data_IF_093404408772
#
_entry.id   IF_093404408772
#
_cell.length_a   1.000
_cell.length_b   1.000
_cell.length_c   1.000
_cell.angle_alpha   90.00
_cell.angle_beta   90.00
_cell.angle_gamma   90.00
#
_symmetry.space_group_name_H-M   'P 1'
#
loop_
_entity.id
_entity.type
_entity.pdbx_description
1 polymer ?
#
# COMPACT_ATOMS: atom_id res chain seq x y z
N UNK A 1 50.98 40.27 -15.19
CA UNK A 1 51.68 39.17 -15.75
C UNK A 1 51.99 37.56 -15.12
N UNK A 2 51.93 37.55 -13.52
CA UNK A 2 52.08 36.48 -12.76
C UNK A 2 50.90 35.67 -12.33
N UNK A 3 49.46 36.10 -12.90
CA UNK A 3 48.58 35.21 -12.05
C UNK A 3 47.91 34.57 -13.59
N UNK A 4 48.86 34.98 -15.17
CA UNK A 4 47.88 34.41 -16.22
C UNK A 4 48.84 33.27 -16.28
N UNK A 5 50.30 32.84 -15.76
CA UNK A 5 50.95 31.85 -15.46
C UNK A 5 50.66 30.47 -14.93
N UNK A 6 50.20 30.90 -13.63
CA UNK A 6 50.03 29.70 -12.73
C UNK A 6 48.35 29.22 -12.94
N UNK A 7 47.66 29.86 -13.72
CA UNK A 7 46.34 29.41 -14.36
C UNK A 7 46.34 28.55 -15.38
N UNK A 8 47.58 28.53 -16.08
CA UNK A 8 48.01 27.45 -17.40
C UNK A 8 49.03 26.17 -17.04
N UNK A 9 49.42 26.52 -15.76
CA UNK A 9 50.28 25.48 -15.20
C UNK A 9 49.63 24.44 -14.30
N UNK A 10 48.71 24.97 -14.39
CA UNK A 10 47.36 24.32 -13.23
C UNK A 10 46.37 23.52 -14.22
N UNK A 11 46.60 23.80 -15.46
CA UNK A 11 45.78 23.29 -16.39
C UNK A 11 46.59 22.27 -17.10
N UNK A 12 47.95 22.26 -17.43
CA UNK A 12 48.23 20.99 -17.99
C UNK A 12 48.69 20.58 -16.81
N UNK A 13 48.70 19.77 -15.88
CA UNK A 13 48.89 19.16 -14.70
C UNK A 13 47.91 18.38 -14.91
N UNK A 14 46.88 19.09 -14.68
CA UNK A 14 45.41 18.82 -14.31
C UNK A 14 44.85 17.90 -15.93
N UNK A 15 45.13 17.97 -17.02
CA UNK A 15 45.35 17.27 -18.39
C UNK A 15 46.14 16.13 -18.72
N UNK A 16 47.17 16.20 -17.98
CA UNK A 16 48.28 15.33 -17.59
C UNK A 16 47.78 14.08 -16.99
N UNK A 17 47.28 14.47 -15.62
CA UNK A 17 46.71 13.37 -14.62
C UNK A 17 45.06 12.96 -15.36
N UNK A 18 44.68 13.56 -16.03
CA UNK A 18 43.41 12.96 -16.62
C UNK A 18 43.68 12.34 -17.41
N UNK A 19 44.86 12.02 -18.20
CA UNK A 19 45.11 11.55 -19.03
C UNK A 19 45.82 9.68 -18.94
N UNK A 20 46.18 9.81 -17.51
CA UNK A 20 46.93 9.29 -16.73
C UNK A 20 45.79 8.16 -16.21
N UNK A 21 44.79 8.79 -15.74
CA UNK A 21 43.63 8.62 -15.06
C UNK A 21 42.65 7.80 -16.30
N UNK A 22 42.85 8.01 -17.65
CA UNK A 22 41.65 7.33 -18.45
C UNK A 22 42.71 6.05 -18.95
N UNK A 23 43.82 6.25 -19.04
CA UNK A 23 44.68 5.49 -19.03
C UNK A 23 44.99 4.22 -18.26
N UNK A 24 44.31 4.43 -16.90
CA UNK A 24 44.33 3.36 -15.58
C UNK A 24 42.84 3.01 -15.61
N UNK A 25 41.89 3.61 -16.34
CA UNK A 25 40.46 3.17 -16.81
C UNK A 25 40.69 2.67 -17.87
N UNK A 26 41.48 2.67 -18.95
CA UNK A 26 41.09 1.84 -19.92
C UNK A 26 41.75 0.52 -20.54
N UNK A 27 42.89 0.60 -19.49
CA UNK A 27 43.95 -0.60 -19.58
C UNK A 27 44.58 -1.23 -20.84
N UNK A 28 45.08 -0.27 -21.21
CA UNK A 28 46.21 -0.10 -22.54
C UNK A 28 47.16 -0.70 -22.50
N UNK A 29 47.28 -1.95 -21.33
CA UNK A 29 48.46 -2.70 -20.96
C UNK A 29 48.83 -3.87 -22.23
N UNK A 30 48.07 -3.96 -23.25
CA UNK A 30 47.87 -4.75 -24.00
C UNK A 30 48.79 -5.60 -24.53
N UNK A 31 50.25 -4.80 -24.44
CA UNK A 31 51.36 -5.59 -25.15
C UNK A 31 51.75 -6.91 -24.69
N UNK A 32 51.70 -7.52 -23.67
CA UNK A 32 52.07 -8.52 -22.67
C UNK A 32 50.86 -9.61 -22.68
N UNK A 33 49.70 -9.29 -22.84
CA UNK A 33 48.71 -9.83 -22.78
C UNK A 33 48.06 -10.61 -24.35
N UNK A 34 48.82 -9.66 -25.44
CA UNK A 34 48.16 -10.48 -26.64
C UNK A 34 48.38 -11.60 -27.08
N UNK A 35 50.04 -11.77 -26.36
CA UNK A 35 50.68 -12.90 -26.76
C UNK A 35 50.52 -14.18 -25.66
N UNK A 36 49.74 -14.02 -24.98
CA UNK A 36 49.00 -15.09 -23.98
C UNK A 36 47.56 -15.38 -24.38
N UNK A 37 47.19 -14.21 -24.87
CA UNK A 37 45.94 -14.52 -25.72
C UNK A 37 45.87 -15.22 -26.50
N UNK A 38 46.60 -15.27 -27.60
CA UNK A 38 47.10 -16.05 -28.87
C UNK A 38 47.14 -17.60 -28.77
N UNK A 39 47.41 -17.90 -27.34
CA UNK A 39 47.36 -18.95 -27.07
C UNK A 39 46.28 -19.57 -26.41
N UNK A 40 45.44 -18.96 -25.74
CA UNK A 40 44.21 -19.94 -25.53
C UNK A 40 43.31 -19.59 -26.68
N UNK A 41 42.61 -21.53 -26.63
CA UNK A 41 41.51 -21.45 -27.38
C UNK A 41 40.36 -21.22 -27.06
N UNK A 42 40.20 -20.66 -25.71
CA UNK A 42 38.78 -19.73 -25.66
C UNK A 42 39.03 -18.59 -25.98
N UNK A 43 39.69 -17.50 -25.81
CA UNK A 43 39.73 -16.82 -26.81
C UNK A 43 39.64 -16.37 -27.49
N UNK A 44 39.00 -14.98 -27.88
CA UNK A 44 38.06 -14.45 -28.44
C UNK A 44 39.01 -14.01 -29.66
N UNK A 45 40.50 -13.95 -29.90
CA UNK A 45 41.65 -13.57 -30.85
C UNK A 45 42.24 -14.76 -31.31
N UNK A 46 41.90 -15.86 -30.68
CA UNK A 46 42.61 -17.41 -31.05
C UNK A 46 43.33 -17.36 -32.63
N UNK A 47 44.73 -17.56 -32.19
CA UNK A 47 45.39 -17.90 -33.67
C UNK A 47 45.80 -19.33 -33.70
N UNK A 48 44.91 -20.24 -33.98
CA UNK A 48 45.33 -21.84 -34.32
C UNK A 48 46.75 -22.06 -35.14
N UNK A 49 47.03 -21.59 -36.29
CA UNK A 49 48.53 -22.03 -36.52
C UNK A 49 49.79 -21.73 -35.57
N UNK A 50 49.76 -20.72 -34.75
CA UNK A 50 50.48 -20.71 -33.53
C UNK A 50 50.31 -21.78 -32.28
N UNK A 51 48.68 -21.82 -31.51
CA UNK A 51 48.59 -22.65 -31.28
C UNK A 51 49.10 -24.21 -31.43
N UNK A 52 48.61 -24.57 -33.15
CA UNK A 52 49.08 -26.19 -33.16
C UNK A 52 50.30 -26.24 -33.70
N UNK A 53 51.11 -24.90 -33.64
CA UNK A 53 53.16 -25.26 -34.25
C UNK A 53 53.40 -25.07 -32.56
N UNK A 54 52.95 -24.70 -31.57
CA UNK A 54 53.79 -24.84 -30.43
C UNK A 54 53.13 -25.98 -29.86
N UNK A 55 51.93 -26.51 -29.89
CA UNK A 55 52.11 -27.73 -29.76
C UNK A 55 52.04 -29.09 -30.34
N UNK A 56 52.94 -28.73 -31.41
CA UNK A 56 53.37 -29.93 -32.31
C UNK A 56 55.00 -29.88 -31.86
N UNK A 57 55.68 -28.63 -31.50
CA UNK A 57 57.13 -28.88 -30.88
C UNK A 57 57.20 -28.85 -29.17
N UNK A 58 56.01 -28.83 -28.13
CA UNK A 58 56.62 -29.00 -27.45
C UNK A 58 55.92 -30.43 -26.53
N UNK A 59 55.11 -31.32 -27.67
CA UNK A 59 54.39 -32.53 -27.11
C UNK A 59 54.57 -33.86 -27.76
N UNK A 60 55.04 -34.70 -27.49
CA UNK A 60 54.80 -36.26 -28.09
C UNK A 60 53.59 -36.87 -28.63
N UNK A 61 54.04 -37.75 -29.49
CA UNK A 61 52.66 -38.43 -30.41
C UNK A 61 51.79 -38.79 -29.30
N UNK A 62 52.06 -39.96 -28.39
CA UNK A 62 51.15 -40.28 -27.72
C UNK A 62 50.08 -39.23 -26.79
N UNK A 63 50.74 -37.92 -26.27
CA UNK A 63 49.88 -37.03 -25.89
C UNK A 63 49.48 -36.17 -26.83
N UNK A 64 49.69 -36.13 -27.81
CA UNK A 64 49.02 -35.64 -28.84
C UNK A 64 47.61 -35.95 -29.68
N UNK A 65 47.76 -37.79 -29.33
CA UNK A 65 46.46 -38.59 -29.67
C UNK A 65 45.65 -38.60 -28.57
N UNK A 66 46.24 -38.68 -26.79
CA UNK A 66 45.52 -38.09 -25.82
C UNK A 66 44.37 -37.43 -26.07
N UNK A 67 45.45 -35.91 -26.36
CA UNK A 67 44.59 -34.26 -27.02
C UNK A 67 44.04 -34.67 -28.19
N UNK A 68 43.64 -34.93 -28.94
CA UNK A 68 43.18 -35.23 -29.66
C UNK A 68 41.39 -36.51 -29.34
N UNK A 69 41.44 -37.26 -28.38
CA UNK A 69 40.95 -38.00 -28.16
C UNK A 69 39.78 -37.16 -27.10
N UNK A 70 40.78 -36.62 -25.82
CA UNK A 70 40.04 -35.26 -25.25
C UNK A 70 39.05 -34.19 -25.69
N UNK A 71 39.76 -33.61 -26.76
CA UNK A 71 39.02 -32.86 -27.63
C UNK A 71 37.57 -33.37 -28.53
N UNK A 72 37.61 -34.20 -28.96
CA UNK A 72 36.55 -34.67 -29.42
C UNK A 72 35.59 -35.20 -28.53
N UNK A 73 35.72 -35.54 -27.02
CA UNK A 73 34.91 -35.86 -25.87
C UNK A 73 34.84 -34.10 -25.68
N UNK A 74 35.30 -33.31 -25.41
CA UNK A 74 35.09 -31.50 -25.33
C UNK A 74 33.83 -31.02 -26.28
N UNK A 75 33.89 -31.48 -27.18
CA UNK A 75 33.67 -30.71 -28.62
C UNK A 75 31.98 -31.23 -27.91
N UNK A 76 31.81 -32.92 -27.98
CA UNK A 76 30.26 -33.77 -27.76
C UNK A 76 29.98 -33.26 -26.46
N UNK A 77 30.85 -33.15 -25.28
CA UNK A 77 29.92 -32.58 -24.36
C UNK A 77 29.48 -31.14 -24.40
N UNK A 78 30.50 -29.72 -25.13
CA UNK A 78 29.87 -29.17 -25.74
C UNK A 78 28.51 -28.69 -26.27
N UNK A 79 28.39 -29.70 -27.73
CA UNK A 79 27.29 -29.46 -28.14
C UNK A 79 26.17 -30.18 -27.09
N UNK A 80 26.24 -31.34 -26.77
CA UNK A 80 25.11 -31.75 -25.43
C UNK A 80 24.49 -30.58 -24.59
N UNK A 81 25.91 -29.81 -23.78
CA UNK A 81 25.69 -28.31 -23.04
C UNK A 81 24.58 -27.14 -23.59
N UNK A 82 25.14 -27.27 -25.09
CA UNK A 82 24.34 -26.25 -25.49
C UNK A 82 22.79 -26.33 -26.11
N UNK A 83 22.33 -27.94 -26.20
CA UNK A 83 21.22 -28.93 -26.52
C UNK A 83 20.36 -28.51 -25.17
N UNK A 84 21.33 -28.95 -24.15
CA UNK A 84 20.81 -28.78 -22.57
C UNK A 84 20.04 -27.40 -22.39
N UNK A 85 21.06 -26.34 -22.42
CA UNK A 85 20.74 -24.85 -22.43
C UNK A 85 19.69 -24.34 -23.44
N UNK A 86 19.13 -24.82 -24.36
CA UNK A 86 18.40 -24.78 -25.26
C UNK A 86 16.97 -25.24 -25.12
N UNK A 87 17.26 -26.33 -24.55
CA UNK A 87 15.61 -26.87 -23.54
C UNK A 87 15.11 -26.44 -22.45
N UNK A 88 16.27 -25.98 -21.48
CA UNK A 88 15.85 -25.32 -20.20
C UNK A 88 15.17 -23.92 -20.91
N UNK A 89 15.61 -23.28 -21.54
CA UNK A 89 15.64 -22.38 -21.82
C UNK A 89 14.01 -22.13 -22.12
N UNK A 90 13.88 -22.81 -23.89
CA UNK A 90 12.21 -22.93 -23.99
C UNK A 90 11.82 -23.68 -23.00
N UNK A 91 11.97 -24.58 -22.08
CA UNK A 91 10.57 -24.90 -20.96
C UNK A 91 10.62 -23.60 -19.82
N UNK A 92 11.72 -23.05 -19.86
CA UNK A 92 10.96 -21.64 -18.65
C UNK A 92 10.17 -20.69 -19.39
N UNK A 93 10.65 -20.87 -21.21
CA UNK A 93 9.72 -19.49 -21.93
C UNK A 93 8.11 -20.25 -21.92
N UNK A 94 7.85 -21.57 -21.95
CA UNK A 94 6.62 -22.31 -22.04
C UNK A 94 6.18 -22.02 -20.38
N UNK A 95 6.69 -22.64 -19.30
CA UNK A 95 6.25 -22.02 -18.52
C UNK A 95 5.73 -20.93 -17.72
N UNK A 96 6.84 -20.11 -18.39
CA UNK A 96 6.33 -18.19 -17.88
C UNK A 96 5.20 -18.25 -19.02
N UNK A 97 5.09 -18.75 -20.34
CA UNK A 97 3.58 -18.26 -21.05
C UNK A 97 2.50 -18.82 -20.25
N UNK A 98 2.56 -20.13 -19.51
CA UNK A 98 1.50 -21.07 -18.70
C UNK A 98 1.22 -19.62 -17.91
N UNK A 99 2.18 -19.78 -17.08
CA UNK A 99 1.82 -18.91 -15.85
C UNK A 99 1.45 -17.49 -16.28
N UNK A 100 1.56 -16.64 -17.32
CA UNK A 100 0.95 -15.42 -17.82
C UNK A 100 -0.68 -15.65 -18.05
N UNK A 101 -0.64 -16.89 -19.15
CA UNK A 101 -2.22 -17.41 -19.03
C UNK A 101 -3.01 -18.02 -18.20
N UNK A 102 -2.79 -18.53 -16.83
CA UNK A 102 -3.16 -18.74 -15.82
C UNK A 102 -3.60 -17.08 -14.75
N UNK A 103 -2.58 -16.67 -14.93
CA UNK A 103 -3.08 -14.95 -14.50
C UNK A 103 -4.16 -14.56 -14.87
N UNK A 104 -3.58 -14.52 -16.34
CA UNK A 104 -5.05 -14.05 -17.19
C UNK A 104 -6.44 -14.11 -16.74
N UNK A 105 -6.53 -15.56 -16.54
CA UNK A 105 -7.65 -16.23 -16.31
C UNK A 105 -8.09 -16.02 -14.88
N UNK A 106 -7.29 -15.95 -13.90
CA UNK A 106 -7.78 -15.55 -12.55
C UNK A 106 -8.10 -14.61 -12.72
N UNK A 107 -7.31 -13.35 -13.37
CA UNK A 107 -7.77 -11.69 -13.19
C UNK A 107 -9.12 -11.67 -13.82
N UNK A 108 -9.82 -12.49 -15.09
CA UNK A 108 -10.94 -12.53 -15.23
C UNK A 108 -11.67 -12.96 -14.55
N UNK A 109 -11.62 -14.14 -13.78
CA UNK A 109 -12.62 -14.46 -12.66
C UNK A 109 -12.50 -13.13 -11.43
N UNK A 110 -11.87 -12.73 -10.92
CA UNK A 110 -11.87 -11.73 -10.08
C UNK A 110 -12.70 -10.72 -10.68
N UNK A 111 -12.35 -10.09 -11.57
CA UNK A 111 -13.08 -8.94 -12.68
C UNK A 111 -14.34 -9.55 -12.10
N UNK A 112 -14.90 -10.80 -12.38
CA UNK A 112 -16.74 -11.31 -12.43
C UNK A 112 -17.06 -10.97 -10.90
N UNK A 113 -16.08 -11.63 -9.82
CA UNK A 113 -16.77 -11.49 -8.49
C UNK A 113 -16.45 -10.14 -8.04
N UNK A 114 -15.41 -9.26 -7.99
CA UNK A 114 -15.97 -8.33 -7.74
C UNK A 114 -17.35 -7.19 -8.03
N UNK A 115 -17.48 -7.57 -9.70
CA UNK A 115 -18.69 -7.31 -10.15
C UNK A 115 -19.80 -7.63 -9.65
N UNK A 116 -20.16 -8.88 -9.33
CA UNK A 116 -21.03 -9.33 -8.39
C UNK A 116 -21.14 -9.10 -6.86
N UNK A 117 -20.41 -8.22 -6.11
CA UNK A 117 -20.01 -7.50 -5.00
C UNK A 117 -20.27 -6.54 -5.35
N UNK A 118 -19.94 -5.23 -6.20
CA UNK A 118 -20.90 -4.12 -6.23
C UNK A 118 -21.98 -4.50 -6.68
N UNK A 119 -22.61 -5.26 -7.58
CA UNK A 119 -24.12 -5.65 -7.73
C UNK A 119 -24.96 -5.82 -6.09
N UNK A 120 -24.01 -6.32 -5.46
CA UNK A 120 -24.42 -6.82 -4.51
C UNK A 120 -24.72 -5.86 -3.33
N UNK A 121 -23.75 -4.42 -3.48
CA UNK A 121 -23.53 -3.77 -2.73
C UNK A 121 -24.95 -2.78 -3.04
N UNK A 122 -24.69 -2.67 -4.11
CA UNK A 122 -26.01 -1.63 -4.79
C UNK A 122 -27.32 -2.28 -4.83
N UNK A 123 -27.75 -3.90 -4.37
CA UNK A 123 -29.14 -3.83 -4.44
C UNK A 123 -28.92 -3.86 -2.50
N UNK A 124 -27.94 -4.08 -1.56
CA UNK A 124 -28.03 -3.86 0.12
C UNK A 124 -28.40 -2.37 -0.11
N UNK A 125 -27.47 -1.56 -0.75
CA UNK A 125 -28.20 0.41 -0.80
C UNK A 125 -29.59 0.09 -0.68
N UNK A 126 -29.92 0.26 -2.00
CA UNK A 126 -31.76 -0.05 -2.25
C UNK A 126 -32.20 -0.24 -1.70
N UNK A 127 -32.34 -1.90 -1.06
CA UNK A 127 -32.21 -2.15 0.04
C UNK A 127 -33.10 -1.52 1.67
N UNK A 128 -31.70 -0.97 2.08
CA UNK A 128 -31.50 -0.06 2.71
C UNK A 128 -31.96 1.32 2.81
N UNK A 129 -32.08 2.11 1.65
CA UNK A 129 -33.04 2.88 1.43
C UNK A 129 -34.34 2.68 1.29
N UNK A 130 -34.77 1.92 0.84
CA UNK A 130 -36.64 1.43 0.93
C UNK A 130 -37.04 1.00 2.16
N UNK A 131 -35.92 0.67 2.90
CA UNK A 131 -36.41 0.18 4.02
C UNK A 131 -36.58 1.50 5.25
N UNK A 132 -35.66 2.02 5.39
CA UNK A 132 -34.76 3.50 5.74
C UNK A 132 -36.10 4.68 5.52
N UNK A 133 -36.70 4.82 3.75
CA UNK A 133 -38.18 5.30 3.71
C UNK A 133 -39.27 4.10 4.22
N UNK A 134 -39.79 3.45 4.75
CA UNK A 134 -40.42 3.18 5.04
C UNK A 134 -40.57 3.10 6.36
N UNK A 135 -39.70 3.00 7.15
CA UNK A 135 -39.68 3.60 8.67
C UNK A 135 -39.39 4.76 9.01
N UNK A 136 -39.22 5.80 8.03
CA UNK A 136 -39.36 7.31 8.38
C UNK A 136 -40.58 7.74 8.88
N UNK A 137 -41.80 7.38 8.47
CA UNK A 137 -43.09 7.75 8.91
C UNK A 137 -43.73 7.51 10.25
N UNK A 138 -43.10 6.09 10.40
CA UNK A 138 -42.81 5.59 11.79
C UNK A 138 -42.33 6.73 12.65
N UNK A 139 -41.03 6.70 12.29
CA UNK A 139 -40.32 7.84 13.26
C UNK A 139 -40.44 8.74 13.27
N UNK A 140 -41.53 9.53 12.58
CA UNK A 140 -41.90 11.19 12.61
C UNK A 140 -43.09 10.95 13.47
N UNK A 141 -43.71 10.02 13.35
CA UNK A 141 -45.62 9.74 14.24
C UNK A 141 -44.64 9.06 15.53
N UNK A 142 -43.82 8.54 15.91
CA UNK A 142 -43.55 7.88 16.97
C UNK A 142 -42.63 9.75 17.91
N UNK A 143 -41.55 9.98 17.31
CA UNK A 143 -41.21 11.54 17.57
C UNK A 143 -42.17 12.78 18.01
N UNK A 144 -43.40 12.61 17.46
CA UNK A 144 -44.55 13.27 17.85
C UNK A 144 -45.59 12.82 19.39
N UNK A 145 -45.36 11.41 18.81
CA UNK A 145 -45.76 10.94 20.42
C UNK A 145 -45.61 11.19 21.21
N UNK A 146 -43.88 10.81 21.45
CA UNK A 146 -43.02 10.94 22.15
C UNK A 146 -42.85 12.55 22.76
N UNK A 147 -43.12 13.21 21.94
CA UNK A 147 -43.36 14.63 22.44
C UNK A 147 -44.54 14.92 23.04
N UNK A 148 -45.42 14.87 22.55
CA UNK A 148 -46.73 14.98 23.09
C UNK A 148 -46.89 14.64 24.59
N UNK A 149 -46.60 13.05 25.12
CA UNK A 149 -46.72 12.66 26.31
C UNK A 149 -45.67 13.46 26.94
N UNK A 150 -44.76 13.82 26.95
CA UNK A 150 -43.46 15.07 27.48
C UNK A 150 -44.08 15.52 27.82
N UNK A 151 -44.81 16.63 26.64
CA UNK A 151 -45.94 17.78 27.16
C UNK A 151 -46.71 17.43 28.33
N UNK A 152 -47.45 16.46 27.90
CA UNK A 152 -48.67 15.88 29.11
C UNK A 152 -48.38 15.59 30.75
N UNK A 153 -46.74 14.89 30.50
CA UNK A 153 -46.17 14.57 31.95
C UNK A 153 -45.77 16.22 32.44
N UNK A 154 -45.08 17.10 31.50
CA UNK A 154 -44.29 18.21 32.35
C UNK A 154 -45.69 18.80 32.77
N UNK A 155 -47.16 19.43 31.84
CA UNK A 155 -47.78 19.86 32.60
C UNK A 155 -48.70 19.01 34.15
N UNK A 156 -48.61 17.56 34.10
CA UNK A 156 -49.29 16.82 35.41
C UNK A 156 -48.32 17.24 36.50
N UNK A 157 -46.87 17.28 36.21
CA UNK A 157 -45.94 17.65 37.61
C UNK A 157 -46.21 18.96 37.88
N UNK A 158 -46.24 19.91 36.71
CA UNK A 158 -46.94 21.12 37.45
C UNK A 158 -47.69 21.26 38.12
N UNK A 159 -49.17 20.81 37.90
CA UNK A 159 -50.47 20.42 38.77
C UNK A 159 -50.14 19.54 40.01
N UNK A 160 -49.46 18.65 39.96
CA UNK A 160 -48.96 17.90 41.05
C UNK A 160 -48.63 18.67 42.17
N UNK A 161 -47.27 19.44 41.94
CA UNK A 161 -46.39 20.63 42.57
C UNK A 161 -47.61 21.38 43.55
N UNK A 162 -48.69 21.54 42.44
CA UNK A 162 -49.85 23.19 42.47
C UNK A 162 -50.66 22.11 44.02
N UNK A 163 -50.96 20.94 43.65
CA UNK A 163 -51.79 20.10 44.72
C UNK A 163 -50.80 19.77 46.01
N UNK A 164 -49.61 19.10 45.55
CA UNK A 164 -48.72 19.47 46.98
C UNK A 164 -48.48 20.61 47.65
N UNK A 165 -48.63 21.54 47.56
CA UNK A 165 -48.48 22.99 47.60
C UNK A 165 -49.25 23.36 49.19
N UNK A 166 -50.13 23.36 49.34
CA UNK A 166 -50.89 23.67 50.73
C UNK A 166 -50.70 22.38 51.95
N UNK A 167 -50.14 21.23 51.93
CA UNK A 167 -49.07 20.26 52.50
C UNK A 167 -48.09 20.59 52.59
N UNK A 168 -47.38 21.28 51.86
CA UNK A 168 -45.92 21.44 51.74
C UNK A 168 -45.48 22.77 52.44
N UNK A 169 -46.68 23.97 52.37
CA UNK A 169 -46.43 25.06 53.20
C UNK A 169 -47.13 25.01 54.21
N UNK A 170 -47.74 24.05 54.77
CA UNK A 170 -48.22 24.30 56.40
C UNK A 170 -47.10 23.13 56.97
N UNK A 171 -46.41 22.06 56.49
CA UNK A 171 -45.33 21.21 57.12
C UNK A 171 -44.23 22.73 57.13
N UNK A 172 -43.66 23.55 56.18
CA UNK A 172 -42.69 24.50 56.34
C UNK A 172 -42.98 25.30 57.27
N UNK A 173 -44.38 26.34 57.61
CA UNK A 173 -44.53 26.69 58.35
C UNK A 173 -44.42 25.96 60.04
N UNK A 174 -44.92 25.00 60.22
CA UNK A 174 -44.60 24.04 61.77
C UNK A 174 -43.28 24.12 61.99
N UNK A 175 -41.88 23.64 60.89
CA UNK A 175 -41.12 23.59 60.71
C UNK A 175 -40.19 24.97 61.18
N UNK A 176 -40.96 26.52 61.21
CA UNK A 176 -40.51 27.60 61.24
C UNK A 176 -39.15 27.88 60.07
N UNK A 177 -39.49 26.63 59.19
CA UNK A 177 -38.62 27.06 57.79
C UNK A 177 -38.75 28.47 56.70
N UNK A 178 -39.15 29.42 57.06
CA UNK A 178 -40.18 30.75 56.17
C UNK A 178 -39.46 30.84 55.25
N UNK A 179 -37.91 30.84 54.53
CA UNK A 179 -37.38 30.85 53.56
C UNK A 179 -38.04 29.75 52.51
N UNK A 180 -38.23 28.51 52.50
CA UNK A 180 -38.74 27.76 51.62
C UNK A 180 -39.47 27.62 51.68
N UNK A 181 -40.68 27.76 52.68
CA UNK A 181 -41.91 28.54 52.52
C UNK A 181 -42.60 29.01 51.52
N UNK A 182 -41.49 30.39 51.27
CA UNK A 182 -41.65 31.75 50.56
C UNK A 182 -41.64 31.45 48.98
N UNK A 183 -40.30 30.55 48.71
CA UNK A 183 -40.00 30.33 47.53
C UNK A 183 -40.83 29.12 46.76
N UNK A 184 -41.80 28.24 47.73
CA UNK A 184 -42.81 27.49 47.07
C UNK A 184 -43.80 28.67 46.55
N UNK A 185 -43.94 29.13 47.08
CA UNK A 185 -45.64 30.33 47.18
C UNK A 185 -44.78 30.93 46.09
N UNK A 186 -43.93 31.46 45.69
CA UNK A 186 -43.61 32.69 44.75
C UNK A 186 -43.74 31.60 43.38
N UNK A 187 -42.84 30.15 43.31
CA UNK A 187 -42.92 29.43 42.02
C UNK A 187 -44.72 29.09 41.99
N UNK A 188 -45.48 28.52 43.09
CA UNK A 188 -46.81 28.38 42.40
C UNK A 188 -47.15 29.42 42.19
N UNK A 189 -47.24 30.62 42.75
CA UNK A 189 -47.93 31.80 42.62
C UNK A 189 -48.00 32.34 40.98
N UNK A 190 -46.77 32.14 40.41
CA UNK A 190 -46.31 32.07 39.30
C UNK A 190 -46.88 31.20 38.30
N UNK A 191 -47.21 29.81 38.87
CA UNK A 191 -47.29 29.18 37.76
C UNK A 191 -49.19 29.33 37.76
N UNK A 192 -49.33 29.34 38.62
CA UNK A 192 -51.02 29.77 38.73
C UNK A 192 -51.67 31.29 38.12
N UNK A 193 -50.63 32.44 38.45
CA UNK A 193 -51.11 33.57 37.45
C UNK A 193 -50.88 33.04 36.06
N UNK A 194 -50.01 32.17 35.42
CA UNK A 194 -50.18 32.06 34.09
C UNK A 194 -51.30 31.27 33.32
N UNK A 195 -52.08 30.34 34.84
CA UNK A 195 -53.18 29.47 34.27
C UNK A 195 -54.53 30.27 34.67
N UNK A 196 -54.25 31.29 34.87
CA UNK A 196 -55.65 32.49 35.55
C UNK A 196 -56.81 31.86 34.90
N UNK A 197 -56.63 32.01 33.09
CA UNK A 197 -57.70 31.85 32.88
C UNK A 197 -57.93 30.35 32.46
N UNK A 198 -58.06 29.32 32.82
CA UNK A 198 -58.46 28.05 32.51
C UNK A 198 -59.48 28.25 34.14
N UNK A 199 -61.01 27.90 33.95
CA UNK A 199 -61.94 28.03 35.04
C UNK A 199 -61.74 27.00 36.12
N UNK A 200 -61.00 26.10 35.59
CA UNK A 200 -61.11 25.20 36.80
C UNK A 200 -60.10 25.06 37.95
N UNK A 201 -59.45 26.85 37.63
CA UNK A 201 -58.55 27.18 38.94
C UNK A 201 -59.07 28.81 39.34
N UNK A 202 -60.33 29.23 39.18
CA UNK A 202 -60.76 29.87 39.41
C UNK A 202 -61.75 29.94 40.94
#
# INVERSE_FOLDING_TARGET
>A
MVFTFDRILCRATMESRMQELMSSYYDLSDKDETVSQSKNINAPGFLVDDYVKDMLESMGMDELLRRDDQMIKEIKELDTNMQMLVYENYNKFISATDTIRKMKTNVESMESEVKKVVDSMGKITVQSENVSNALAPFRSKGCIQVEKLVGVRRLLKRLEFIFQLPQRLKSAMKAQEYDKATKYFVVANRILKRYQHIASFK
#
